data_IF_026639928593
#
_entry.id   IF_026639928593
#
_cell.length_a   1.000
_cell.length_b   1.000
_cell.length_c   1.000
_cell.angle_alpha   90.00
_cell.angle_beta   90.00
_cell.angle_gamma   90.00
#
_symmetry.space_group_name_H-M   'P 1'
#
loop_
_entity.id
_entity.type
_entity.pdbx_description
1 polymer ?
#
# COMPACT_ATOMS: atom_id res chain seq x y z
N UNK A 1 -8.05 -4.67 0.53
CA UNK A 1 -7.22 -4.13 0.19
C UNK A 1 -5.98 -3.52 1.36
N UNK A 2 -6.17 -4.35 2.37
CA UNK A 2 -4.56 -3.87 3.05
C UNK A 2 -3.47 -4.90 2.81
N UNK A 3 -3.42 -5.49 2.03
CA UNK A 3 -2.16 -6.03 1.71
C UNK A 3 -1.64 -6.27 0.53
N UNK A 4 -2.61 -4.41 -0.41
CA UNK A 4 -1.97 -4.25 -0.99
C UNK A 4 -0.76 -2.94 -0.84
N UNK A 5 0.53 -3.46 -0.87
CA UNK A 5 2.13 -3.12 -0.86
C UNK A 5 2.71 -2.33 -2.01
N UNK A 6 2.61 -2.02 -3.63
CA UNK A 6 2.64 -2.03 -4.56
C UNK A 6 1.91 -1.89 -5.59
N UNK A 7 1.65 -0.73 -6.15
CA UNK A 7 1.31 -0.55 -7.43
C UNK A 7 1.55 0.47 -8.41
N UNK A 8 0.85 0.66 -9.64
CA UNK A 8 1.59 1.43 -10.65
C UNK A 8 1.07 3.02 -10.33
N UNK A 9 2.03 4.39 -10.45
CA UNK A 9 1.59 5.71 -9.99
C UNK A 9 0.12 6.07 -11.20
N UNK A 10 0.27 5.67 -12.39
CA UNK A 10 -1.14 5.44 -12.86
C UNK A 10 -2.22 5.23 -12.72
N UNK A 11 -2.12 3.66 -12.08
CA UNK A 11 -3.48 3.14 -11.69
C UNK A 11 -3.43 3.54 -10.07
N UNK A 12 -2.56 4.24 -9.27
CA UNK A 12 -3.20 4.57 -8.08
C UNK A 12 -3.76 6.11 -8.18
N UNK A 13 -3.80 6.83 -9.25
CA UNK A 13 -4.34 8.12 -9.87
C UNK A 13 -5.73 7.77 -10.15
N UNK A 14 -5.65 6.68 -11.06
CA UNK A 14 -7.31 6.43 -11.86
C UNK A 14 -8.12 6.24 -10.98
N UNK A 15 -7.90 4.92 -9.43
CA UNK A 15 -8.63 4.76 -8.46
C UNK A 15 -8.69 5.48 -7.10
N UNK A 16 -7.95 6.29 -6.78
CA UNK A 16 -7.55 7.05 -5.50
C UNK A 16 -8.96 7.53 -5.38
N UNK A 17 -10.09 7.99 -5.56
CA UNK A 17 -11.25 7.85 -5.14
C UNK A 17 -11.91 6.79 -4.64
N UNK A 18 -11.84 5.71 -5.66
CA UNK A 18 -12.79 4.20 -4.70
C UNK A 18 -11.75 3.84 -3.51
N UNK A 19 -10.29 3.84 -3.95
CA UNK A 19 -9.52 3.49 -3.08
C UNK A 19 -9.43 4.05 -1.48
N UNK A 20 -9.63 5.71 -1.48
CA UNK A 20 -9.63 5.77 -0.02
C UNK A 20 -10.94 5.71 0.48
N UNK A 21 -12.34 5.96 -0.52
CA UNK A 21 -13.73 5.15 0.21
C UNK A 21 -13.24 3.76 1.28
N UNK A 22 -12.89 2.46 0.05
CA UNK A 22 -12.67 1.74 0.51
C UNK A 22 -11.68 1.45 2.08
N UNK A 23 -10.72 2.34 1.86
CA UNK A 23 -9.89 2.47 3.14
C UNK A 23 -10.45 3.10 4.09
N UNK A 24 -11.02 4.17 4.29
CA UNK A 24 -11.82 5.07 4.87
C UNK A 24 -12.71 3.78 5.58
N UNK A 25 -14.05 3.09 4.73
CA UNK A 25 -14.56 1.76 5.12
C UNK A 25 -14.12 0.93 6.19
N UNK A 26 -12.55 0.55 5.91
CA UNK A 26 -12.18 -0.51 6.61
C UNK A 26 -11.02 0.41 7.84
N UNK A 27 -11.19 1.38 8.00
CA UNK A 27 -10.28 2.23 9.29
C UNK A 27 -9.10 2.66 8.61
N UNK A 28 -8.70 2.81 7.59
CA UNK A 28 -7.19 2.84 7.09
C UNK A 28 -6.76 4.06 6.16
N UNK A 29 -7.34 5.06 6.19
CA UNK A 29 -7.68 6.11 5.54
C UNK A 29 -6.71 7.02 4.64
N UNK A 30 -5.54 6.99 5.16
CA UNK A 30 -4.53 6.84 5.00
C UNK A 30 -3.56 5.58 3.70
N UNK A 31 -4.31 4.72 3.35
CA UNK A 31 -3.74 3.27 2.96
C UNK A 31 -3.01 3.97 1.56
N UNK A 32 -3.60 4.64 0.45
CA UNK A 32 -2.95 5.73 -0.03
C UNK A 32 -1.71 5.77 -0.29
N UNK A 33 -1.09 6.10 0.86
CA UNK A 33 0.06 7.19 1.00
C UNK A 33 1.11 5.60 1.58
N UNK A 34 0.95 4.65 1.94
CA UNK A 34 1.29 3.94 2.47
C UNK A 34 1.73 2.90 1.03
N UNK A 35 0.65 2.62 0.25
CA UNK A 35 1.51 1.82 -0.70
C UNK A 35 2.65 2.00 -1.55
N UNK A 36 3.37 1.62 -1.95
CA UNK A 36 4.74 2.13 -2.51
C UNK A 36 4.06 1.84 -4.19
N UNK A 37 5.44 2.85 -4.95
CA UNK A 37 4.78 2.73 -6.98
C UNK A 37 6.39 3.06 -7.40
N UNK A 38 6.09 2.79 -8.81
CA UNK A 38 7.27 2.86 -9.21
C UNK A 38 8.68 3.89 -8.94
N UNK A 39 7.81 5.16 -8.55
CA UNK A 39 8.72 6.10 -7.95
C UNK A 39 9.73 5.96 -6.55
N UNK A 40 8.95 5.30 -5.91
CA UNK A 40 9.50 4.48 -4.79
C UNK A 40 11.06 3.39 -5.00
N UNK A 41 10.11 2.22 -5.69
CA UNK A 41 11.07 1.28 -5.79
C UNK A 41 10.19 -0.06 -6.87
N UNK A 42 11.32 -0.52 -7.86
CA UNK A 42 10.74 -1.62 -8.33
C UNK A 42 10.69 -3.31 -8.14
N UNK A 43 11.79 -3.24 -7.14
CA UNK A 43 11.75 -4.25 -6.31
C UNK A 43 11.11 -4.23 -4.69
N UNK A 44 11.72 -5.78 -4.15
CA UNK A 44 10.75 -5.94 -2.70
C UNK A 44 11.85 -4.96 -1.92
N UNK A 45 13.57 -5.07 -2.31
CA UNK A 45 14.11 -4.77 -1.50
C UNK A 45 14.05 -2.99 -1.45
N UNK A 46 13.79 -2.40 -2.16
CA UNK A 46 13.42 -0.74 -2.61
C UNK A 46 12.67 -0.03 -1.59
N UNK A 47 11.34 -1.04 -1.91
CA UNK A 47 10.15 -0.53 -1.23
C UNK A 47 10.53 -1.12 0.10
N UNK A 48 11.04 -2.26 1.18
CA UNK A 48 10.60 -2.78 2.07
C UNK A 48 10.75 -1.71 3.28
N UNK A 49 11.96 -0.42 3.11
CA UNK A 49 12.02 0.55 3.89
C UNK A 49 10.89 1.25 3.85
N UNK A 50 10.18 1.70 3.01
CA UNK A 50 9.16 2.28 2.93
C UNK A 50 8.03 2.32 3.06
N UNK A 51 7.67 0.92 3.20
CA UNK A 51 6.69 0.24 4.00
C UNK A 51 6.60 -0.08 5.05
N UNK A 52 7.76 -0.18 6.03
CA UNK A 52 8.08 0.00 7.15
C UNK A 52 8.14 1.25 7.94
N UNK A 53 8.56 2.25 7.34
CA UNK A 53 8.74 3.85 7.66
C UNK A 53 7.14 3.95 7.71
N UNK A 54 6.22 3.69 6.69
CA UNK A 54 5.12 4.26 6.63
C UNK A 54 4.08 3.43 7.73
N UNK A 55 4.54 2.21 8.09
CA UNK A 55 3.75 1.28 9.02
C UNK A 55 2.93 1.02 8.66
N UNK A 56 3.22 0.45 7.28
CA UNK A 56 2.06 -0.23 6.18
C UNK A 56 1.32 -1.44 6.91
N UNK A 57 -0.25 -1.54 7.27
CA UNK A 57 -0.47 -2.77 7.70
C UNK A 57 -0.56 -4.23 7.40
N UNK A 58 0.20 -4.34 6.12
CA UNK A 58 0.52 -5.83 5.66
C UNK A 58 1.80 -6.58 6.17
N UNK A 59 2.16 -5.65 7.08
CA UNK A 59 3.68 -6.07 7.93
C UNK A 59 3.12 -6.76 9.35
N UNK A 60 1.79 -6.37 9.93
CA UNK A 60 1.51 -6.85 10.85
C UNK A 60 0.38 -7.92 10.69
N UNK A 61 0.32 -8.12 9.75
CA UNK A 61 -0.77 -9.24 9.68
C UNK A 61 -0.20 -10.19 9.67
N UNK A 62 -1.02 -11.92 9.50
CA UNK A 62 -0.67 -12.99 9.50
C UNK A 62 -0.13 -13.08 8.01
N UNK A 63 0.86 -14.22 8.02
CA UNK A 63 1.45 -14.43 6.90
C UNK A 63 0.62 -14.85 5.74
N UNK A 64 0.52 -14.50 4.36
CA UNK A 64 -0.28 -14.85 3.23
C UNK A 64 -0.03 -16.52 3.32
N UNK A 65 1.72 -16.70 3.27
CA UNK A 65 2.49 -18.12 2.65
C UNK A 65 2.38 -19.54 4.29
N UNK A 66 1.84 -20.01 3.97
CA UNK A 66 1.85 -21.30 4.69
C UNK A 66 2.16 -22.34 4.51
#
# INVERSE_FOLDING_TARGET
>A
IKRVVWMPKMLKEEIADRLNARAEEMGVPNLMDMIADETIGTTEEEILPFLTEKGHPALTMESIIG
#
